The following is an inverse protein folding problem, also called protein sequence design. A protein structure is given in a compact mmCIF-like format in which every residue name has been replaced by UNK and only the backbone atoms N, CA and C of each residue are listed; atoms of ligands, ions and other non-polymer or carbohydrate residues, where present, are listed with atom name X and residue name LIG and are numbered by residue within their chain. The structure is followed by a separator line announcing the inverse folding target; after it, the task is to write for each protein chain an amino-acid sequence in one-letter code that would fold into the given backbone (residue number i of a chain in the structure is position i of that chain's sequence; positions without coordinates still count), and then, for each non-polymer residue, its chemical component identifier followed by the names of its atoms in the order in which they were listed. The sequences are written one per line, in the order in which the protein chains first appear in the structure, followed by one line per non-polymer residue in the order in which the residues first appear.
data_IF_903735704464
#
_entry.id   IF_903735704464
#
_cell.length_a   1.000
_cell.length_b   1.000
_cell.length_c   1.000
_cell.angle_alpha   90.00
_cell.angle_beta   90.00
_cell.angle_gamma   90.00
#
_symmetry.space_group_name_H-M   'P 1'
#
loop_
_entity.id
_entity.type
_entity.pdbx_description
1 polymer ?
#
# COMPACT_ATOMS: atom_id res chain seq x y z
N UNK A 1 20.59 -28.10 -13.34
CA UNK A 1 20.43 -27.69 -12.61
C UNK A 1 21.58 -26.07 -12.15
N UNK A 2 20.93 -24.97 -12.63
CA UNK A 2 22.09 -23.91 -12.45
C UNK A 2 21.29 -22.46 -11.12
N UNK A 3 21.84 -23.08 -10.45
CA UNK A 3 21.54 -22.02 -9.33
C UNK A 3 22.32 -21.07 -9.35
N UNK A 4 22.42 -19.99 -10.01
CA UNK A 4 22.47 -18.72 -9.85
C UNK A 4 22.02 -18.14 -8.81
N UNK A 5 22.90 -17.73 -7.62
CA UNK A 5 22.22 -17.16 -6.56
C UNK A 5 20.97 -16.34 -6.77
N UNK A 6 20.11 -16.74 -5.45
CA UNK A 6 18.90 -15.68 -5.64
C UNK A 6 19.27 -14.11 -5.08
N UNK A 7 20.22 -13.99 -4.71
CA UNK A 7 20.48 -12.55 -4.23
C UNK A 7 21.59 -11.98 -5.02
N UNK A 8 21.46 -12.18 -6.92
CA UNK A 8 22.12 -11.11 -7.97
C UNK A 8 21.18 -9.40 -7.75
N UNK A 9 21.98 -8.59 -7.42
CA UNK A 9 21.48 -7.65 -7.11
C UNK A 9 20.74 -6.96 -7.85
N UNK A 10 20.94 -7.54 -8.94
CA UNK A 10 19.82 -6.55 -10.26
C UNK A 10 18.00 -7.16 -9.54
N UNK A 11 18.00 -8.35 -8.84
CA UNK A 11 16.35 -9.16 -8.65
C UNK A 11 15.94 -8.57 -7.00
N UNK A 12 17.22 -8.23 -6.24
CA UNK A 12 17.11 -8.31 -4.66
C UNK A 12 16.79 -6.51 -5.10
N UNK A 13 17.23 -5.54 -5.37
CA UNK A 13 17.05 -3.94 -5.50
C UNK A 13 15.59 -3.73 -5.68
N UNK A 14 15.21 -4.26 -6.76
CA UNK A 14 13.59 -4.43 -7.16
C UNK A 14 12.68 -4.61 -6.20
N UNK A 15 12.63 -5.86 -5.56
CA UNK A 15 11.70 -6.73 -4.69
C UNK A 15 11.76 -5.99 -3.37
N UNK A 16 13.22 -6.25 -2.73
CA UNK A 16 12.66 -4.85 -1.37
C UNK A 16 12.23 -3.79 -1.43
N UNK A 17 12.49 -2.68 -2.81
CA UNK A 17 11.73 -1.79 -3.07
C UNK A 17 10.18 -1.42 -3.38
N UNK A 18 9.76 -2.26 -3.65
CA UNK A 18 8.02 -2.90 -3.70
C UNK A 18 7.83 -3.56 -2.46
N UNK A 19 8.63 -4.40 -1.56
CA UNK A 19 8.22 -4.83 -0.67
C UNK A 19 7.92 -3.25 0.55
N UNK A 20 8.73 -3.03 0.31
CA UNK A 20 9.02 -1.77 1.80
C UNK A 20 7.97 -0.85 0.83
N UNK A 21 8.42 -0.49 -0.34
CA UNK A 21 7.02 0.84 -1.14
C UNK A 21 5.66 0.39 -0.41
N UNK A 22 4.91 -0.81 -0.83
CA UNK A 22 3.74 -1.23 -0.47
C UNK A 22 3.54 -1.22 1.05
N UNK A 23 4.27 -1.17 1.56
CA UNK A 23 4.01 -1.44 3.41
C UNK A 23 3.72 -0.37 4.22
N UNK A 24 5.02 0.91 3.55
CA UNK A 24 5.01 2.18 3.94
C UNK A 24 3.55 2.97 3.30
N UNK A 25 2.88 2.75 2.21
CA UNK A 25 1.33 3.18 1.90
C UNK A 25 0.79 2.83 2.61
N UNK A 26 0.52 1.09 2.62
CA UNK A 26 -0.40 0.64 3.75
C UNK A 26 -0.61 1.11 5.38
N UNK A 27 0.89 1.12 5.86
CA UNK A 27 0.92 1.88 6.95
C UNK A 27 0.63 2.94 7.31
N UNK A 28 0.71 4.15 6.01
CA UNK A 28 0.28 5.42 6.02
C UNK A 28 -1.36 5.75 5.89
N UNK A 29 -1.81 4.86 5.24
CA UNK A 29 -3.06 4.64 4.95
C UNK A 29 -3.84 4.23 6.39
N UNK A 30 -3.65 2.92 7.42
CA UNK A 30 -3.65 2.28 8.62
C UNK A 30 -3.86 3.03 9.24
N UNK A 31 -2.75 4.80 9.18
CA UNK A 31 -2.28 5.38 10.78
C UNK A 31 -3.75 6.37 10.22
N UNK A 32 -4.01 7.03 9.20
CA UNK A 32 -4.78 8.10 8.58
C UNK A 32 -6.29 7.56 8.73
N UNK A 33 -6.67 6.55 8.43
CA UNK A 33 -8.01 5.98 8.94
C UNK A 33 -8.23 5.19 10.29
N UNK A 34 -7.20 5.00 11.10
CA UNK A 34 -7.86 5.05 12.58
C UNK A 34 -7.75 6.48 12.93
N UNK A 35 -6.75 7.89 13.10
CA UNK A 35 -7.44 8.90 13.10
C UNK A 35 -8.52 9.44 12.43
N UNK A 36 -8.88 9.49 11.50
CA UNK A 36 -10.74 9.68 10.69
C UNK A 36 -11.35 8.88 11.40
N UNK A 37 -11.25 7.56 11.88
CA UNK A 37 -12.35 6.86 12.70
C UNK A 37 -12.31 7.61 14.12
N UNK A 38 -11.16 7.70 14.75
CA UNK A 38 -11.07 8.37 16.33
C UNK A 38 -11.97 10.08 16.44
N UNK A 39 -11.56 10.31 15.11
CA UNK A 39 -12.24 12.19 15.11
C UNK A 39 -14.11 11.81 14.90
N UNK A 40 -14.35 10.72 13.71
CA UNK A 40 -15.55 10.84 13.32
C UNK A 40 -16.41 10.09 14.40
N UNK A 41 -15.97 9.02 15.41
CA UNK A 41 -16.57 8.43 16.32
C UNK A 41 -16.31 8.79 17.79
N UNK A 42 -15.49 10.03 17.97
CA UNK A 42 -15.25 10.53 19.46
C UNK A 42 -16.08 10.20 20.64
N UNK A 43 -17.85 10.44 20.43
CA UNK A 43 -18.80 10.55 21.31
C UNK A 43 -19.05 9.18 20.94
N UNK A 44 -19.03 8.34 20.48
CA UNK A 44 -19.00 6.57 20.60
C UNK A 44 -18.21 6.25 21.70
N UNK A 45 -16.65 6.35 21.78
CA UNK A 45 -15.82 6.14 22.39
C UNK A 45 -15.90 7.15 23.78
N UNK A 46 -16.34 7.69 23.71
CA UNK A 46 -16.35 8.87 24.81
C UNK A 46 -17.54 8.01 26.17
N UNK A 47 -18.52 7.91 25.17
CA UNK A 47 -19.71 7.00 26.36
C UNK A 47 -19.04 5.18 26.59
N UNK A 48 -18.84 4.82 25.55
CA UNK A 48 -17.94 3.68 25.53
C UNK A 48 -17.03 3.82 27.13
N UNK A 49 -16.18 4.42 27.59
CA UNK A 49 -15.19 4.92 28.52
C UNK A 49 -16.23 5.21 29.87
N UNK A 50 -17.12 6.02 29.53
CA UNK A 50 -18.02 6.40 30.51
C UNK A 50 -18.66 5.17 31.56
N UNK A 51 -19.22 4.25 30.21
CA UNK A 51 -19.67 3.23 30.94
C UNK A 51 -18.70 2.13 31.52
N UNK A 52 -17.41 2.58 31.66
CA UNK A 52 -16.37 1.57 32.05
C UNK A 52 -15.60 0.66 31.60
N UNK A 53 -15.78 0.79 29.97
CA UNK A 53 -15.32 -0.45 29.06
C UNK A 53 -13.99 0.47 28.94
N UNK A 54 -12.75 -0.95 28.94
CA UNK A 54 -11.54 -0.81 28.57
C UNK A 54 -10.98 -0.08 27.58
N UNK A 55 -9.57 0.33 27.45
CA UNK A 55 -9.31 1.35 26.07
C UNK A 55 -9.35 0.14 25.25
N UNK A 56 -9.16 -0.76 25.60
CA UNK A 56 -8.98 -2.10 24.04
C UNK A 56 -10.68 -2.28 23.29
N UNK A 57 -11.13 -2.63 24.58
CA UNK A 57 -12.86 -2.60 24.09
C UNK A 57 -13.45 -1.40 23.05
N UNK A 58 -13.13 0.00 23.18
CA UNK A 58 -13.09 0.99 23.10
C UNK A 58 -12.93 0.99 21.43
N UNK A 59 -11.65 0.85 21.34
CA UNK A 59 -10.50 0.61 20.36
C UNK A 59 -10.57 -0.10 19.08
N UNK A 60 -11.25 -1.50 19.44
CA UNK A 60 -11.55 -2.35 19.11
C UNK A 60 -12.34 -2.40 17.59
N UNK A 61 -13.23 -1.99 17.54
CA UNK A 61 -14.17 -1.61 15.88
C UNK A 61 -13.22 -0.36 15.36
N UNK A 62 -12.70 0.03 15.54
CA UNK A 62 -11.83 1.72 15.23
C UNK A 62 -10.78 0.84 14.28
N UNK A 63 -9.68 -0.17 14.88
CA UNK A 63 -9.02 -0.71 14.41
C UNK A 63 -8.73 -1.13 13.40
N UNK A 64 -10.13 -2.38 13.71
CA UNK A 64 -10.79 -3.19 12.26
C UNK A 64 -11.15 -2.80 11.30
N UNK A 65 -11.77 -1.52 11.28
CA UNK A 65 -12.44 -1.01 10.17
C UNK A 65 -11.14 -0.29 9.51
N UNK A 66 -10.60 -0.06 10.07
CA UNK A 66 -9.23 1.26 9.54
C UNK A 66 -8.06 0.38 8.78
N UNK A 67 -8.04 -1.02 9.63
CA UNK A 67 -7.41 -2.30 8.94
C UNK A 67 -7.85 -2.37 7.55
N UNK A 68 -8.96 -2.64 7.23
CA UNK A 68 -9.92 -3.03 6.61
C UNK A 68 -9.68 -1.98 5.33
N UNK A 69 -10.20 -1.06 5.57
CA UNK A 69 -9.67 0.59 4.51
C UNK A 69 -8.45 0.26 4.03
N UNK A 70 -7.58 0.51 4.22
CA UNK A 70 -5.80 0.12 4.27
C UNK A 70 -5.80 -1.12 3.62
N UNK A 71 -6.52 -2.20 3.36
CA UNK A 71 -5.90 -3.30 3.08
C UNK A 71 -6.83 -3.34 1.41
N UNK A 72 -7.64 -2.86 1.47
CA UNK A 72 -7.99 -2.88 0.41
C UNK A 72 -7.57 -2.84 -1.27
N UNK A 73 -6.78 -2.08 -1.44
CA UNK A 73 -5.51 -1.93 -2.16
C UNK A 73 -4.66 -2.88 -2.32
N UNK A 74 -4.32 -3.53 -1.56
CA UNK A 74 -3.37 -4.87 -2.18
C UNK A 74 -4.15 -6.08 -2.35
N UNK A 75 -5.49 -5.84 -1.27
CA UNK A 75 -6.25 -6.98 -1.88
C UNK A 75 -6.73 -6.96 -3.69
N UNK A 76 -7.60 -5.60 -3.95
CA UNK A 76 -7.26 -5.54 -5.16
C UNK A 76 -6.25 -5.77 -6.27
N UNK A 77 -4.92 -5.73 -5.76
CA UNK A 77 -4.00 -5.56 -6.51
C UNK A 77 -3.68 -7.59 -6.48
N UNK A 78 -3.82 -7.94 -5.82
CA UNK A 78 -3.57 -9.53 -5.45
C UNK A 78 -4.49 -10.08 -6.70
N UNK A 79 -6.08 -9.52 -6.52
CA UNK A 79 -6.55 -10.05 -7.48
C UNK A 79 -6.72 -9.56 -8.78
N UNK A 80 -6.23 -8.70 -8.98
CA UNK A 80 -6.15 -8.57 -10.60
C UNK A 80 -5.03 -9.11 -11.17
N UNK A 81 -3.94 -9.60 -10.25
CA UNK A 81 -3.15 -10.28 -10.72
C UNK A 81 -3.25 -11.39 -11.17
N UNK A 82 -4.32 -12.18 -10.08
CA UNK A 82 -4.93 -13.73 -10.28
C UNK A 82 -5.45 -13.47 -11.33
N UNK A 83 -6.50 -12.56 -11.79
CA UNK A 83 -7.51 -13.13 -12.85
C UNK A 83 -7.35 -12.31 -14.22
N UNK A 84 -6.25 -11.42 -14.19
CA UNK A 84 -5.95 -10.94 -15.88
C UNK A 84 -4.59 -10.32 -15.96
N UNK A 85 -4.13 -9.92 -15.62
CA UNK A 85 -2.36 -9.26 -15.72
C UNK A 85 -1.53 -10.43 -15.61
N UNK A 86 -0.69 -10.14 -16.44
CA UNK A 86 0.80 -10.51 -16.56
C UNK A 86 1.19 -9.12 -15.96
N UNK A 87 1.90 -8.92 -14.39
CA UNK A 87 2.07 -7.72 -14.57
C UNK A 87 3.73 -7.34 -14.95
N UNK A 88 3.98 -6.03 -15.26
CA UNK A 88 5.06 -5.63 -15.43
C UNK A 88 6.52 -5.94 -15.39
N UNK A 89 6.79 -6.15 -14.00
CA UNK A 89 8.18 -7.01 -13.82
C UNK A 89 7.93 -8.18 -14.42
N UNK A 90 7.23 -9.39 -14.50
CA UNK A 90 6.84 -10.46 -15.13
C UNK A 90 7.31 -10.17 -16.64
N UNK A 91 6.54 -9.68 -17.20
CA UNK A 91 6.19 -9.08 -18.57
C UNK A 91 7.55 -8.64 -19.26
N UNK A 92 8.38 -7.85 -18.41
CA UNK A 92 10.05 -7.55 -18.72
C UNK A 92 10.71 -8.53 -18.80
N UNK A 93 10.61 -9.66 -17.78
CA UNK A 93 11.34 -10.73 -17.04
C UNK A 93 11.29 -11.86 -18.85
N UNK A 94 9.62 -11.98 -19.20
CA UNK A 94 9.70 -12.61 -20.23
C UNK A 94 10.06 -11.69 -21.54
N UNK A 95 10.39 -10.74 -21.95
CA UNK A 95 10.57 -10.30 -22.83
C UNK A 95 12.18 -9.97 -22.86
N UNK A 96 12.56 -10.11 -21.75
CA UNK A 96 14.45 -10.46 -21.83
C UNK A 96 15.04 -11.79 -21.90
N UNK A 97 13.72 -12.71 -22.70
CA UNK A 97 14.53 -14.06 -22.39
C UNK A 97 14.57 -14.53 -21.66
N UNK A 98 13.56 -14.33 -20.34
CA UNK A 98 13.90 -15.65 -19.21
C UNK A 98 12.93 -16.40 -19.23
N UNK A 99 13.10 -17.72 -18.85
CA UNK A 99 11.64 -18.94 -18.73
C UNK A 99 10.61 -18.18 -17.90
N UNK A 100 9.19 -18.50 -18.59
CA UNK A 100 7.84 -17.81 -18.56
C UNK A 100 7.99 -18.27 -17.13
N UNK A 101 7.50 -19.84 -16.63
CA UNK A 101 7.19 -20.50 -15.79
C UNK A 101 7.95 -20.21 -14.43
N UNK A 102 9.35 -19.80 -14.43
CA UNK A 102 9.95 -19.29 -13.58
C UNK A 102 9.90 -17.89 -12.96
N UNK A 103 9.51 -16.95 -14.07
CA UNK A 103 8.88 -15.84 -13.74
C UNK A 103 7.56 -15.53 -13.28
N UNK A 104 6.68 -16.59 -13.27
CA UNK A 104 5.76 -16.45 -12.89
C UNK A 104 5.48 -17.00 -11.39
N UNK A 105 5.74 -17.93 -11.15
CA UNK A 105 6.15 -18.43 -9.72
C UNK A 105 6.88 -17.60 -8.94
N UNK A 106 7.87 -16.35 -9.35
CA UNK A 106 8.69 -15.63 -8.47
C UNK A 106 7.75 -14.64 -7.85
N UNK A 107 7.04 -14.13 -9.68
CA UNK A 107 5.98 -13.09 -8.99
C UNK A 107 4.95 -13.81 -7.99
N UNK A 108 4.45 -14.30 -8.03
CA UNK A 108 3.34 -15.22 -7.01
C UNK A 108 3.92 -15.22 -5.52
N UNK A 109 5.08 -15.04 -5.50
CA UNK A 109 5.79 -15.02 -3.78
C UNK A 109 6.08 -13.63 -3.77
N UNK A 110 6.50 -12.85 -4.23
CA UNK A 110 6.22 -11.49 -4.43
C UNK A 110 5.07 -11.03 -3.61
N UNK A 111 4.32 -11.28 -4.84
CA UNK A 111 2.34 -10.65 -3.96
C UNK A 111 2.34 -11.26 -2.98
N UNK A 112 2.46 -12.72 -2.63
CA UNK A 112 2.27 -13.27 -1.03
C UNK A 112 3.02 -12.04 -0.18
N UNK A 113 4.37 -11.95 -0.14
CA UNK A 113 5.27 -11.42 0.94
C UNK A 113 5.01 -9.86 0.90
N UNK A 114 4.24 -9.29 -0.37
CA UNK A 114 3.52 -8.28 0.09
C UNK A 114 2.39 -7.74 0.66
N UNK A 115 1.66 -8.76 0.44
CA UNK A 115 0.56 -8.99 1.42
C UNK A 115 0.82 -9.32 2.88
N UNK A 116 1.71 -9.95 2.80
CA UNK A 116 2.23 -10.36 4.13
C UNK A 116 2.51 -9.21 5.06
N UNK A 117 3.52 -8.07 4.62
CA UNK A 117 4.26 -7.01 5.15
C UNK A 117 3.25 -5.92 4.96
N UNK A 118 2.56 -5.68 4.18
CA UNK A 118 1.44 -4.84 4.38
C UNK A 118 0.71 -5.37 5.76
N UNK A 119 -0.08 -6.45 5.48
CA UNK A 119 -0.82 -6.82 6.94
C UNK A 119 -0.59 -6.64 8.12
N UNK A 120 0.88 -6.99 8.31
CA UNK A 120 1.67 -6.57 9.46
C UNK A 120 2.01 -5.14 9.64
N UNK A 121 2.42 -4.28 8.75
CA UNK A 121 2.55 -3.00 8.68
C UNK A 121 1.30 -2.24 9.10
N UNK A 122 0.09 -2.62 8.71
CA UNK A 122 -1.08 -1.91 8.74
C UNK A 122 -1.72 -2.23 10.50
N UNK A 123 -1.57 -3.50 11.08
CA UNK A 123 -1.76 -3.97 11.68
C UNK A 123 -0.81 -3.09 13.37
N UNK A 124 1.00 -3.34 13.16
CA UNK A 124 1.27 -2.54 14.18
C UNK A 124 1.30 -1.07 13.83
N UNK A 125 0.84 -0.57 12.67
CA UNK A 125 0.66 0.82 12.77
C UNK A 125 -0.72 0.88 13.73
N UNK A 126 -1.84 0.48 13.09
CA UNK A 126 -2.84 0.67 13.89
C UNK A 126 -2.66 0.78 15.33
N UNK A 127 -2.10 -0.31 15.47
CA UNK A 127 -2.19 -1.04 17.16
C UNK A 127 -1.38 0.48 17.92
N UNK A 128 -0.12 1.00 17.63
CA UNK A 128 0.44 1.93 17.80
C UNK A 128 -0.26 3.30 17.81
N UNK A 129 -0.91 3.68 16.83
CA UNK A 129 -1.66 4.95 16.84
C UNK A 129 -2.67 4.90 18.09
N UNK A 130 -3.25 3.57 17.75
CA UNK A 130 -4.25 3.41 19.25
C UNK A 130 -3.94 3.69 20.61
N UNK A 131 -2.61 3.08 20.75
CA UNK A 131 -1.85 3.38 21.82
C UNK A 131 -1.58 4.89 22.28
N UNK A 132 -1.44 5.55 21.14
CA UNK A 132 -0.72 6.88 21.12
C UNK A 132 -2.15 7.84 21.13
N UNK A 133 -3.08 7.74 20.62
CA UNK A 133 -4.32 8.25 20.78
C UNK A 133 -4.76 8.31 22.30
N UNK A 134 -5.11 7.18 22.43
CA UNK A 134 -5.52 6.55 23.93
C UNK A 134 -4.59 6.69 25.43
N UNK A 135 -3.81 7.90 25.55
CA UNK A 135 -2.78 7.70 26.74
C UNK A 135 -3.83 8.02 28.28
N UNK A 136 -2.57 7.34 28.78
CA UNK A 136 -3.44 6.98 30.51
C UNK A 136 -4.11 7.91 31.26
N UNK A 137 -4.86 9.06 30.57
CA UNK A 137 -5.69 9.79 31.19
C UNK A 137 -6.79 9.36 30.59
N UNK A 138 -7.83 9.40 31.11
CA UNK A 138 -9.71 9.34 30.47
C UNK A 138 -9.97 10.76 30.40
N UNK A 139 -9.35 11.48 29.27
CA UNK A 139 -9.98 12.77 28.39
C UNK A 139 -9.18 12.65 27.58
N UNK A 140 -9.71 12.16 26.55
CA UNK A 140 -9.59 13.02 24.81
C UNK A 140 -8.71 13.98 24.82
N UNK A 141 -7.68 14.03 24.24
CA UNK A 141 -6.78 15.62 24.59
C UNK A 141 -7.38 15.79 22.99
N UNK A 142 -8.27 16.87 22.92
CA UNK A 142 -8.49 17.73 21.90
C UNK A 142 -7.67 18.84 21.57
N UNK A 143 -7.09 19.05 21.89
CA UNK A 143 -6.13 19.73 21.74
C UNK A 143 -4.76 19.39 20.47
N UNK A 144 -4.76 18.24 20.05
CA UNK A 144 -3.86 17.77 19.10
C UNK A 144 -5.01 17.31 17.65
N UNK A 145 -6.19 17.49 17.45
CA UNK A 145 -7.19 17.27 16.65
C UNK A 145 -7.23 18.04 16.26
N UNK A 146 -6.91 19.35 16.13
CA UNK A 146 -7.62 20.77 15.84
C UNK A 146 -6.36 21.57 14.80
N UNK A 147 -5.52 20.98 15.06
CA UNK A 147 -3.80 21.77 14.98
C UNK A 147 -2.78 20.71 13.83
N UNK A 148 -3.90 20.30 12.86
CA UNK A 148 -2.99 19.20 11.98
C UNK A 148 -4.27 18.95 10.69
N UNK A 149 -4.80 20.65 9.99
CA UNK A 149 -5.46 20.03 8.89
C UNK A 149 -5.68 18.61 8.04
N UNK A 150 -6.63 18.03 8.35
CA UNK A 150 -7.10 17.13 7.34
C UNK A 150 -7.24 17.62 5.68
N UNK A 151 -6.26 18.45 5.29
CA UNK A 151 -6.05 18.62 4.16
C UNK A 151 -5.19 17.89 3.31
N UNK A 152 -4.34 17.43 4.12
CA UNK A 152 -3.24 16.20 3.52
C UNK A 152 -3.92 14.86 3.28
N UNK A 153 -4.93 14.47 4.08
CA UNK A 153 -5.07 12.91 3.65
C UNK A 153 -6.58 12.87 2.44
N UNK A 154 -6.94 13.64 1.96
CA UNK A 154 -7.50 13.76 0.96
C UNK A 154 -6.69 14.06 -0.50
N UNK A 155 -5.43 14.58 -0.03
CA UNK A 155 -4.64 14.96 -0.89
C UNK A 155 -3.48 13.64 -1.04
N UNK A 156 -3.71 13.03 -0.34
CA UNK A 156 -2.83 11.52 -0.06
C UNK A 156 -3.62 10.24 -0.96
N UNK A 157 -5.33 10.95 -0.20
CA UNK A 157 -5.73 9.28 -1.04
C UNK A 157 -6.47 9.97 -2.47
N UNK A 158 -5.36 11.15 -2.74
CA UNK A 158 -5.97 11.12 -4.07
C UNK A 158 -4.72 11.11 -5.20
N UNK A 159 -3.98 11.37 -4.57
CA UNK A 159 -1.95 11.31 -4.99
C UNK A 159 -1.82 10.04 -4.99
N UNK A 160 -2.26 8.47 -3.82
CA UNK A 160 -1.53 7.39 -4.16
C UNK A 160 -2.25 6.62 -5.53
N UNK A 161 -3.37 6.55 -5.65
CA UNK A 161 -3.87 6.48 -7.22
C UNK A 161 -3.58 7.41 -8.28
N UNK A 162 -3.34 8.46 -7.60
CA UNK A 162 -2.81 9.44 -9.27
C UNK A 162 -1.36 9.09 -9.60
N UNK A 163 -0.29 9.00 -8.66
CA UNK A 163 0.53 8.53 -8.99
C UNK A 163 0.67 7.11 -9.55
N UNK A 164 0.09 6.15 -9.38
CA UNK A 164 -0.29 5.44 -9.66
C UNK A 164 -0.41 5.06 -11.61
N UNK A 165 -0.97 6.01 -11.60
CA UNK A 165 -1.91 6.45 -12.89
C UNK A 165 -1.06 7.08 -14.09
N UNK A 166 -0.40 8.00 -13.10
CA UNK A 166 0.75 9.02 -13.91
C UNK A 166 1.94 8.36 -13.86
N UNK A 167 2.06 7.41 -13.38
CA UNK A 167 3.33 6.64 -13.40
C UNK A 167 3.11 5.90 -14.99
N UNK A 168 1.96 5.12 -14.42
CA UNK A 168 1.38 3.99 -15.64
C UNK A 168 1.17 5.22 -16.73
N UNK A 169 0.73 6.33 -16.89
CA UNK A 169 0.39 7.65 -17.78
C UNK A 169 1.69 8.13 -18.46
N UNK A 170 2.88 8.00 -17.75
CA UNK A 170 4.54 8.41 -18.29
C UNK A 170 4.87 6.97 -19.17
N UNK A 171 4.57 6.41 -18.59
CA UNK A 171 5.23 4.53 -19.00
C UNK A 171 4.76 4.72 -20.64
N UNK A 172 3.18 4.49 -20.52
CA UNK A 172 2.40 5.14 -22.07
C UNK A 172 2.95 5.91 -22.26
N UNK A 173 2.78 6.95 -22.12
CA UNK A 173 3.91 8.06 -23.09
C UNK A 173 5.51 7.86 -23.23
N UNK A 174 5.87 7.45 -22.76
CA UNK A 174 7.46 6.51 -22.95
C UNK A 174 7.08 5.82 -24.28
N UNK A 175 6.30 4.78 -24.22
CA UNK A 175 6.33 3.36 -25.04
C UNK A 175 5.58 3.50 -26.45
N UNK A 176 4.16 4.92 -26.51
CA UNK A 176 4.28 5.95 -27.52
C UNK A 176 5.53 6.59 -28.53
N UNK A 177 5.90 7.11 -27.26
CA UNK A 177 7.04 7.90 -28.17
C UNK A 177 8.32 7.46 -28.51
N UNK A 178 8.71 5.82 -28.20
CA UNK A 178 9.68 4.94 -28.76
C UNK A 178 8.86 4.38 -29.74
N UNK A 179 7.52 4.52 -30.05
CA UNK A 179 6.77 3.51 -30.91
C UNK A 179 7.01 4.81 -32.36
N UNK A 180 7.00 6.04 -31.96
CA UNK A 180 6.78 7.05 -32.97
C UNK A 180 8.35 7.54 -33.32
N UNK A 181 8.77 7.17 -32.75
CA UNK A 181 10.69 7.03 -32.99
C UNK A 181 11.20 5.85 -33.71
N UNK A 182 10.33 4.91 -33.60
CA UNK A 182 10.51 3.79 -34.66
C UNK A 182 9.86 3.81 -36.01
N UNK A 183 8.71 4.76 -36.18
CA UNK A 183 8.11 4.75 -37.08
C UNK A 183 8.51 6.13 -37.89
N UNK A 184 9.26 6.85 -37.80
CA UNK A 184 9.95 7.91 -38.01
C UNK A 184 11.55 7.55 -38.60
N UNK A 185 12.92 6.70 -37.65
CA UNK A 185 13.59 5.89 -37.97
C UNK A 185 13.69 5.08 -39.21
N UNK A 186 12.00 4.36 -39.60
CA UNK A 186 11.81 3.76 -40.81
C UNK A 186 11.44 4.24 -41.89
N UNK A 187 10.90 5.39 -42.15
CA UNK A 187 11.56 6.60 -43.26
C UNK A 187 12.02 7.07 -43.16
N UNK A 188 13.26 7.20 -43.30
CA UNK A 188 14.48 7.72 -43.82
C UNK A 188 15.49 6.89 -44.48
N UNK A 189 14.83 5.39 -44.45
CA UNK A 189 15.71 4.59 -45.19
C UNK A 189 14.42 4.09 -46.63
#
# INVERSE_FOLDING_TARGET
MNFDPPLSASKFIPTMGMVYGNTMVGAALGMDAVLAWADTRRDTVEAMLCFGASRWEALRPIVVEAARTAMIPTITAVSITGLISIPGMMSGQILGGADVMDAARYQQVIMFMIAASVALGVVSASIAVAFVVVDSTPMLRTERVIVGGVDGSSRVKAGAGQRTQEGLRRSCRSVVRMKTWKSVANSVE
#
